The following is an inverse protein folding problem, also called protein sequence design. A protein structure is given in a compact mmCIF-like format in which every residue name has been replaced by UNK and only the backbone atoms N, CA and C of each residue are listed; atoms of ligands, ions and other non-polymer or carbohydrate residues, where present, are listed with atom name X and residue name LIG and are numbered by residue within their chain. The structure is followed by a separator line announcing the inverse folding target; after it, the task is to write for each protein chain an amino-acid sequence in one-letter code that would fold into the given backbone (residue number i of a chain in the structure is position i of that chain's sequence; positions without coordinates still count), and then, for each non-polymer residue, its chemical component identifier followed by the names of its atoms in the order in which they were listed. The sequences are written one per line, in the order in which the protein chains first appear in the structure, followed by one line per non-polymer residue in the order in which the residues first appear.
data_IF_575875950750
#
_entry.id   IF_575875950750
#
_cell.length_a   1.000
_cell.length_b   1.000
_cell.length_c   1.000
_cell.angle_alpha   90.00
_cell.angle_beta   90.00
_cell.angle_gamma   90.00
#
_symmetry.space_group_name_H-M   'P 1'
#
loop_
_entity.id
_entity.type
_entity.pdbx_description
1 polymer ?
#
# COMPACT_ATOMS: atom_id res chain seq x y z
N UNK A 1 -28.13 -13.35 19.17
CA UNK A 1 -26.80 -12.96 18.87
C UNK A 1 -26.39 -11.86 18.01
N UNK A 2 -26.44 -10.33 18.02
CA UNK A 2 -26.01 -9.87 17.01
C UNK A 2 -24.50 -9.58 16.55
N UNK A 3 -24.59 -9.69 15.46
CA UNK A 3 -23.36 -9.38 14.42
C UNK A 3 -23.10 -8.19 14.36
N UNK A 4 -22.00 -7.59 15.06
CA UNK A 4 -21.28 -6.31 14.75
C UNK A 4 -20.27 -6.37 13.87
N UNK A 5 -20.44 -5.40 12.76
CA UNK A 5 -19.15 -5.32 11.80
C UNK A 5 -17.91 -4.86 12.37
N UNK A 6 -16.68 -5.87 12.11
CA UNK A 6 -15.34 -5.08 11.69
C UNK A 6 -15.01 -3.99 11.93
N UNK A 7 -14.95 -3.33 12.85
CA UNK A 7 -14.02 -1.60 13.08
C UNK A 7 -13.01 -1.39 12.88
N UNK A 8 -12.46 -0.29 12.18
CA UNK A 8 -11.03 -0.08 12.43
C UNK A 8 -10.17 -0.36 13.75
N UNK A 9 -10.59 0.04 14.40
CA UNK A 9 -9.86 -0.25 16.20
C UNK A 9 -9.83 -2.12 15.80
N UNK A 10 -10.69 -2.53 15.59
CA UNK A 10 -10.58 -4.07 15.66
C UNK A 10 -9.77 -4.74 15.14
N UNK A 11 -9.51 -4.18 13.63
CA UNK A 11 -8.42 -4.46 12.57
C UNK A 11 -6.99 -4.40 13.03
N UNK A 12 -6.68 -2.65 13.41
CA UNK A 12 -5.10 -2.32 14.14
C UNK A 12 -5.35 -3.18 15.46
N UNK A 13 -5.96 -3.54 16.14
CA UNK A 13 -5.55 -4.45 17.68
C UNK A 13 -5.42 -5.98 16.97
N UNK A 14 -5.95 -6.36 16.65
CA UNK A 14 -5.32 -8.15 15.96
C UNK A 14 -4.65 -7.77 15.11
N UNK A 15 -4.03 -6.60 13.98
CA UNK A 15 -2.75 -6.40 13.51
C UNK A 15 -1.33 -6.60 14.50
N UNK A 16 -1.58 -5.49 15.60
CA UNK A 16 -0.75 -5.25 16.53
C UNK A 16 0.06 -6.66 17.00
N UNK A 17 -0.99 -7.37 17.70
CA UNK A 17 -0.79 -8.57 18.25
C UNK A 17 0.12 -9.17 17.68
N UNK A 18 -0.21 -9.75 16.19
CA UNK A 18 0.64 -11.03 15.68
C UNK A 18 0.80 -10.77 14.32
N UNK A 19 0.88 -9.46 13.79
CA UNK A 19 0.71 -8.96 11.80
C UNK A 19 1.90 -10.05 11.36
N UNK A 20 3.13 -10.34 11.94
CA UNK A 20 4.60 -11.31 11.21
C UNK A 20 4.23 -12.52 11.42
N UNK A 21 3.00 -13.20 12.11
CA UNK A 21 2.20 -14.90 12.13
C UNK A 21 1.68 -14.98 11.18
N UNK A 22 1.10 -13.61 10.50
CA UNK A 22 -0.37 -14.03 9.48
C UNK A 22 0.43 -14.50 8.24
N UNK A 23 -0.41 -15.83 7.86
CA UNK A 23 0.03 -16.57 6.67
C UNK A 23 -0.70 -15.57 5.48
N UNK A 24 -0.50 -15.76 4.11
CA UNK A 24 -0.92 -15.47 3.11
C UNK A 24 -2.33 -15.32 3.06
N UNK A 25 -3.08 -17.05 3.19
CA UNK A 25 -4.39 -16.82 3.26
C UNK A 25 -4.74 -16.36 4.42
N UNK A 26 -4.66 -15.94 5.64
CA UNK A 26 -4.89 -14.98 6.54
C UNK A 26 -6.08 -13.74 5.92
N UNK A 27 -7.29 -13.44 6.26
CA UNK A 27 -7.69 -12.90 5.95
C UNK A 27 -7.79 -11.39 5.96
N UNK A 28 -6.84 -11.36 7.20
CA UNK A 28 -6.16 -10.28 8.13
C UNK A 28 -4.97 -9.79 7.34
N UNK A 29 -4.56 -10.60 7.31
CA UNK A 29 -2.99 -10.42 6.20
C UNK A 29 -3.56 -9.42 4.75
N UNK A 30 -4.84 -10.12 3.98
CA UNK A 30 -5.37 -10.06 2.73
C UNK A 30 -6.24 -8.34 3.19
N UNK A 31 -6.94 -8.39 3.92
CA UNK A 31 -7.10 -7.09 3.98
C UNK A 31 -6.25 -6.03 4.31
N UNK A 32 -5.56 -6.35 5.16
CA UNK A 32 -3.81 -4.83 5.21
C UNK A 32 -3.29 -4.67 4.00
N UNK A 33 -3.13 -5.72 3.24
CA UNK A 33 -2.35 -5.84 1.91
C UNK A 33 -3.36 -4.49 0.97
N UNK A 34 -4.34 -4.97 0.74
CA UNK A 34 -5.77 -4.60 0.15
C UNK A 34 -5.55 -3.10 0.51
N UNK A 35 -5.73 -2.64 2.06
CA UNK A 35 -6.01 -1.44 2.46
C UNK A 35 -4.19 -0.75 2.11
N UNK A 36 -3.39 -1.09 1.91
CA UNK A 36 -1.79 -0.60 1.48
C UNK A 36 -1.83 -0.19 -0.14
N UNK A 37 -2.43 -1.31 -0.72
CA UNK A 37 -2.74 -1.26 -2.16
C UNK A 37 -3.35 0.33 -2.28
N UNK A 38 -4.40 -0.03 -1.89
CA UNK A 38 -5.41 1.75 -2.08
C UNK A 38 -4.59 2.62 -1.83
N UNK A 39 -4.11 2.38 -0.23
CA UNK A 39 -3.22 4.02 0.15
C UNK A 39 -2.42 4.64 -0.86
N UNK A 40 -1.33 3.66 -1.43
CA UNK A 40 -0.49 3.66 -2.14
C UNK A 40 -0.98 3.93 -3.72
N UNK A 41 -1.83 3.46 -4.31
CA UNK A 41 -2.03 3.19 -5.32
C UNK A 41 -3.65 4.16 -6.00
N UNK A 42 -4.39 4.51 -4.82
CA UNK A 42 -5.49 5.62 -4.90
C UNK A 42 -5.62 6.94 -4.04
N UNK A 43 -4.63 7.13 -2.70
CA UNK A 43 -4.93 7.72 -2.06
C UNK A 43 -4.40 8.79 -2.28
N UNK A 44 -5.00 10.10 -2.45
CA UNK A 44 -4.88 11.38 -3.10
C UNK A 44 -5.25 11.98 -1.58
N UNK A 45 -4.55 13.34 -1.54
CA UNK A 45 -4.62 14.67 -0.48
C UNK A 45 -4.14 15.97 -1.36
N UNK A 46 -4.78 17.22 -1.71
CA UNK A 46 -4.35 18.09 -2.66
C UNK A 46 -3.44 17.31 -3.68
N UNK A 47 -4.09 16.48 -4.67
CA UNK A 47 -3.72 15.73 -5.87
C UNK A 47 -2.19 15.28 -5.94
N UNK A 48 -1.92 14.84 -4.85
CA UNK A 48 -0.45 14.31 -4.69
C UNK A 48 -1.04 12.77 -3.82
N UNK A 49 0.00 12.07 -3.97
CA UNK A 49 -0.23 10.67 -3.21
C UNK A 49 -0.22 11.10 -1.60
N UNK A 50 -1.20 10.35 -0.49
CA UNK A 50 -1.03 10.51 0.75
C UNK A 50 0.33 10.22 1.39
N UNK A 51 1.02 9.23 0.87
CA UNK A 51 2.68 8.69 1.39
C UNK A 51 3.17 9.79 1.03
N UNK A 52 4.18 9.98 1.85
CA UNK A 52 5.40 11.14 1.60
C UNK A 52 6.76 10.12 0.55
N UNK A 53 6.97 9.46 1.20
CA UNK A 53 7.57 8.45 0.17
C UNK A 53 7.40 7.92 -1.06
N UNK A 54 6.09 7.60 -1.15
CA UNK A 54 5.46 7.49 -2.74
C UNK A 54 5.30 8.68 -3.66
N UNK A 55 4.92 9.87 -3.01
CA UNK A 55 5.14 11.09 -4.03
C UNK A 55 6.89 11.52 -4.18
N UNK A 56 7.66 11.36 -3.65
CA UNK A 56 8.61 11.25 -3.77
C UNK A 56 9.24 10.31 -5.05
N UNK A 57 8.89 8.90 -4.86
CA UNK A 57 9.36 8.15 -5.69
C UNK A 57 8.39 8.36 -7.64
N UNK A 58 6.79 8.53 -7.45
CA UNK A 58 5.84 8.90 -8.36
C UNK A 58 6.55 10.21 -9.06
N UNK A 59 6.67 11.18 -8.30
CA UNK A 59 6.96 12.41 -9.07
C UNK A 59 8.03 12.34 -9.74
N UNK A 60 8.97 11.65 -9.72
CA UNK A 60 10.68 11.04 -10.18
C UNK A 60 9.97 10.50 -11.07
N UNK A 61 8.54 9.85 -11.54
CA UNK A 61 8.06 8.92 -12.95
C UNK A 61 8.22 7.56 -12.92
N UNK A 62 8.62 6.87 -11.23
CA UNK A 62 8.11 5.83 -10.35
C UNK A 62 6.84 5.13 -11.02
N UNK A 63 6.53 3.54 -10.25
CA UNK A 63 5.64 3.08 -10.53
C UNK A 63 5.13 2.05 -9.09
N UNK A 64 4.28 2.23 -8.50
CA UNK A 64 4.28 1.50 -7.36
C UNK A 64 4.10 -0.31 -7.49
N UNK A 65 5.26 -0.87 -7.61
CA UNK A 65 5.46 -2.26 -8.38
C UNK A 65 4.59 -3.02 -7.35
N UNK A 66 5.02 -3.42 -6.07
CA UNK A 66 4.97 -4.62 -5.83
C UNK A 66 5.29 -4.35 -3.86
N UNK A 67 4.09 -4.93 -3.13
CA UNK A 67 3.64 -5.23 -1.62
C UNK A 67 4.67 -6.29 -1.37
N UNK A 68 5.51 -6.10 -0.31
CA UNK A 68 6.65 -7.21 0.29
C UNK A 68 5.46 -6.91 1.99
N UNK A 69 5.15 -8.54 1.84
CA UNK A 69 5.05 -8.54 3.40
C UNK A 69 6.12 -8.46 4.50
N UNK A 70 5.89 -8.46 5.60
CA UNK A 70 7.29 -8.80 6.42
C UNK A 70 9.05 -7.85 5.75
N UNK A 71 8.22 -7.15 4.79
CA UNK A 71 9.64 -6.41 4.49
C UNK A 71 10.82 -5.64 5.19
N UNK A 72 10.02 -5.23 6.28
CA UNK A 72 10.97 -4.93 7.40
C UNK A 72 10.30 -5.37 8.92
N UNK A 73 10.43 -6.47 9.28
CA UNK A 73 10.21 -6.79 10.98
C UNK A 73 11.15 -6.55 11.82
N UNK A 74 11.31 -5.20 11.68
CA UNK A 74 11.91 -4.27 13.10
C UNK A 74 11.17 -4.01 13.68
N UNK A 75 11.19 -3.42 14.84
CA UNK A 75 10.22 -2.75 15.87
C UNK A 75 9.91 -1.17 15.50
N UNK A 76 10.69 -0.57 14.08
CA UNK A 76 10.34 0.44 13.75
C UNK A 76 9.56 0.15 12.75
N UNK A 77 9.43 -0.50 11.47
CA UNK A 77 8.63 -1.34 9.97
C UNK A 77 7.31 -1.67 11.00
N UNK A 78 7.24 -2.44 12.21
CA UNK A 78 5.89 -2.59 12.58
C UNK A 78 5.22 -1.81 12.54
N UNK A 79 5.93 -0.39 13.64
CA UNK A 79 4.89 0.93 14.40
C UNK A 79 4.77 1.38 12.92
N UNK A 80 5.62 1.17 12.12
CA UNK A 80 5.36 2.75 10.55
C UNK A 80 3.89 2.48 9.81
N UNK A 81 4.24 0.90 9.18
CA UNK A 81 3.78 0.06 8.14
C UNK A 81 3.14 -1.24 8.46
N UNK A 82 3.16 -2.09 9.90
CA UNK A 82 3.06 -3.11 9.83
C UNK A 82 4.39 -4.37 9.26
N UNK A 83 5.32 -3.39 8.64
CA UNK A 83 6.33 -4.35 8.77
C UNK A 83 6.06 -4.46 7.02
N UNK A 84 4.97 -4.41 6.20
CA UNK A 84 5.10 -3.80 4.84
C UNK A 84 6.09 -2.94 4.62
N UNK A 85 6.82 -3.41 3.59
CA UNK A 85 7.23 -2.61 2.06
C UNK A 85 6.99 -2.43 1.30
N UNK A 86 7.25 -1.48 0.51
CA UNK A 86 6.83 -1.55 -1.30
C UNK A 86 7.99 -1.54 -2.45
N UNK A 87 7.85 -1.79 -2.79
CA UNK A 87 9.32 -1.69 -4.49
C UNK A 87 8.02 -0.80 -5.23
N UNK A 88 9.28 0.20 -5.85
CA UNK A 88 8.88 1.15 -6.96
C UNK A 88 9.48 0.78 -7.69
N UNK A 89 9.29 0.70 -9.30
CA UNK A 89 9.92 0.37 -10.18
C UNK A 89 9.97 1.57 -11.21
N UNK A 90 11.55 2.25 -11.38
CA UNK A 90 11.86 2.94 -12.48
C UNK A 90 11.84 2.28 -13.63
N UNK A 91 10.96 2.42 -15.09
CA UNK A 91 10.88 2.33 -16.54
C UNK A 91 11.51 3.27 -16.61
N UNK A 92 12.65 3.69 -17.68
CA UNK A 92 13.20 4.98 -18.05
C UNK A 92 12.56 4.69 -19.13
N UNK A 93 11.75 4.15 -20.25
CA UNK A 93 11.43 4.22 -21.20
C UNK A 93 9.38 4.98 -20.98
N UNK A 94 9.32 4.95 -19.59
CA UNK A 94 7.70 5.26 -19.07
C UNK A 94 7.75 5.86 -17.89
N UNK A 95 9.20 6.78 -18.00
CA UNK A 95 9.20 7.95 -16.61
C UNK A 95 8.16 9.10 -16.68
N UNK A 96 8.43 9.81 -18.07
CA UNK A 96 7.59 10.54 -18.52
C UNK A 96 6.28 10.59 -18.44
N UNK A 97 5.67 9.43 -18.93
CA UNK A 97 4.54 8.88 -18.94
C UNK A 97 3.72 8.89 -17.50
N UNK A 98 4.52 8.15 -16.86
CA UNK A 98 3.88 8.18 -15.35
C UNK A 98 3.99 9.63 -14.53
N UNK A 99 5.11 10.08 -14.84
CA UNK A 99 5.06 11.64 -14.11
C UNK A 99 3.53 12.46 -14.89
N UNK A 100 3.16 12.27 -15.99
CA UNK A 100 2.12 12.86 -16.72
C UNK A 100 0.64 11.97 -16.46
N UNK A 101 0.68 10.80 -15.52
CA UNK A 101 -0.50 10.32 -15.51
C UNK A 101 -0.59 10.81 -14.15
N UNK A 102 0.45 10.92 -13.29
CA UNK A 102 0.31 11.33 -11.59
C UNK A 102 -0.19 13.01 -11.60
N UNK A 103 0.52 13.56 -12.95
CA UNK A 103 0.09 15.10 -12.82
C UNK A 103 -1.85 15.30 -12.78
N UNK A 104 -2.18 14.04 -13.88
CA UNK A 104 -3.67 14.00 -13.96
C UNK A 104 -4.12 13.62 -12.67
N UNK A 105 -3.95 13.45 -11.75
CA UNK A 105 -4.35 12.49 -10.58
C UNK A 105 -4.57 11.32 -10.33
N UNK A 106 -3.57 10.51 -11.44
CA UNK A 106 -3.70 8.97 -11.53
C UNK A 106 -2.39 8.34 -11.18
N UNK A 107 -2.22 8.13 -9.93
CA UNK A 107 -0.94 6.76 -9.56
C UNK A 107 -0.75 5.66 -10.40
N UNK A 108 0.96 5.62 -10.99
CA UNK A 108 0.85 4.63 -11.91
C UNK A 108 1.17 3.47 -10.85
N UNK A 109 0.51 2.25 -11.31
CA UNK A 109 0.82 1.01 -10.12
C UNK A 109 1.17 0.07 -11.35
N UNK A 110 1.37 -1.00 -10.96
CA UNK A 110 1.50 -2.68 -11.76
C UNK A 110 0.47 -3.16 -11.65
N UNK A 111 0.12 -4.58 -12.43
CA UNK A 111 -1.19 -4.78 -12.93
C UNK A 111 -1.87 -5.70 -11.06
N UNK A 112 -0.66 -6.02 -10.93
CA UNK A 112 -0.70 -6.73 -9.49
C UNK A 112 -1.07 -6.17 -8.20
N UNK A 113 -0.34 -4.64 -8.10
CA UNK A 113 -1.32 -3.60 -7.38
C UNK A 113 -3.16 -3.14 -7.57
N UNK A 114 -2.78 -3.45 -9.03
CA UNK A 114 -4.16 -2.86 -9.15
C UNK A 114 -5.06 -3.61 -9.16
N UNK A 115 -4.77 -5.07 -9.18
CA UNK A 115 -5.96 -6.40 -8.71
C UNK A 115 -6.05 -6.11 -7.85
N UNK A 116 -4.71 -5.50 -6.28
CA UNK A 116 -5.37 -5.36 -5.03
C UNK A 116 -6.12 -4.54 -4.63
N UNK A 117 -6.21 -3.30 -5.26
CA UNK A 117 -7.50 -1.93 -5.27
C UNK A 117 -8.60 -2.58 -5.18
N UNK A 118 -9.07 -3.40 -5.46
CA UNK A 118 -10.44 -3.56 -5.71
C UNK A 118 -11.56 -3.21 -4.62
N UNK A 119 -12.89 -2.47 -5.03
CA UNK A 119 -13.56 -2.25 -4.53
C UNK A 119 -14.75 -3.16 -4.07
#
# INVERSE_FOLDING_TARGET
MGYEPPQAAHVLAAADANVLQLDAKSPLRQFITECAARYLGRGLVDDKPLDPVARFHLGNGARVERLNWAGDPSSKGLKQSFGLMVNYLYDLKKLDKHRSLLADGRIPVSGEIDTLCRD
#
